data_IF_402631237469
#
_entry.id   IF_402631237469
#
_cell.length_a   1.000
_cell.length_b   1.000
_cell.length_c   1.000
_cell.angle_alpha   90.00
_cell.angle_beta   90.00
_cell.angle_gamma   90.00
#
_symmetry.space_group_name_H-M   'P 1'
#
loop_
_entity.id
_entity.type
_entity.pdbx_description
1 polymer ?
#
# COMPACT_ATOMS: atom_id res chain seq x y z
N UNK A 1 14.55 -40.30 -18.81
CA UNK A 1 13.57 -40.80 -20.09
C UNK A 1 12.14 -40.25 -19.77
N UNK A 2 11.88 -39.24 -19.49
CA UNK A 2 10.22 -38.14 -19.73
C UNK A 2 9.57 -38.09 -21.02
N UNK A 3 10.48 -38.13 -22.21
CA UNK A 3 10.27 -37.14 -23.32
C UNK A 3 9.88 -38.31 -24.70
N UNK A 4 10.00 -39.36 -24.53
CA UNK A 4 9.05 -40.28 -25.38
C UNK A 4 7.62 -40.91 -25.71
N UNK A 5 7.24 -40.42 -24.63
CA UNK A 5 5.73 -40.65 -24.27
C UNK A 5 4.84 -39.49 -24.80
N UNK A 6 5.56 -38.24 -25.42
CA UNK A 6 4.89 -37.47 -26.22
C UNK A 6 5.17 -37.45 -27.67
N UNK A 7 5.54 -38.54 -28.29
CA UNK A 7 5.89 -38.59 -29.54
C UNK A 7 4.73 -39.78 -30.29
N UNK A 8 3.82 -40.50 -29.67
CA UNK A 8 3.16 -41.18 -30.14
C UNK A 8 1.55 -40.72 -30.10
N UNK A 9 0.91 -39.66 -29.86
CA UNK A 9 -0.48 -39.33 -30.37
C UNK A 9 -0.55 -39.06 -31.37
N UNK A 10 -1.45 -39.80 -32.12
CA UNK A 10 -2.07 -39.80 -33.58
C UNK A 10 -2.61 -38.34 -33.80
N UNK A 11 -2.25 -37.49 -34.78
CA UNK A 11 -2.75 -36.76 -35.33
C UNK A 11 -3.82 -37.04 -36.11
N UNK A 12 -4.77 -37.65 -36.27
CA UNK A 12 -6.04 -38.06 -36.35
C UNK A 12 -7.14 -36.41 -36.88
N UNK A 13 -7.21 -36.11 -38.09
CA UNK A 13 -7.94 -35.07 -38.60
C UNK A 13 -9.62 -35.41 -37.98
N UNK A 14 -10.34 -33.83 -37.65
CA UNK A 14 -11.62 -33.76 -38.00
C UNK A 14 -12.55 -34.52 -36.98
N UNK A 15 -12.57 -33.80 -35.35
CA UNK A 15 -13.68 -33.82 -34.84
C UNK A 15 -13.98 -32.17 -34.26
N UNK A 16 -14.69 -31.40 -34.82
CA UNK A 16 -14.99 -29.93 -34.39
C UNK A 16 -16.17 -30.80 -33.06
N UNK A 17 -15.83 -31.08 -32.28
CA UNK A 17 -16.21 -30.90 -30.64
C UNK A 17 -15.31 -29.65 -29.86
N UNK A 18 -15.74 -28.29 -30.44
CA UNK A 18 -15.55 -27.16 -29.31
C UNK A 18 -15.96 -28.42 -28.24
N UNK A 19 -15.18 -28.55 -27.38
CA UNK A 19 -14.52 -29.05 -26.19
C UNK A 19 -14.38 -27.82 -25.32
N UNK A 20 -15.61 -27.26 -24.74
CA UNK A 20 -15.64 -25.84 -23.86
C UNK A 20 -14.35 -26.47 -22.96
N UNK A 21 -13.38 -25.71 -23.27
CA UNK A 21 -12.39 -26.63 -22.09
C UNK A 21 -12.89 -26.31 -20.49
N UNK A 22 -13.23 -27.36 -20.03
CA UNK A 22 -13.93 -27.35 -18.78
C UNK A 22 -13.02 -26.26 -17.42
N UNK A 23 -13.73 -25.42 -17.17
CA UNK A 23 -13.10 -24.02 -16.71
C UNK A 23 -12.49 -24.37 -15.66
N UNK A 24 -10.76 -24.32 -15.31
CA UNK A 24 -10.26 -24.56 -14.50
C UNK A 24 -9.44 -23.57 -13.79
N UNK A 25 -9.32 -23.18 -12.23
CA UNK A 25 -10.30 -24.63 -11.58
C UNK A 25 -11.70 -24.36 -11.60
N UNK A 26 -12.62 -25.14 -11.30
CA UNK A 26 -14.75 -24.93 -11.44
C UNK A 26 -14.80 -24.01 -10.46
N UNK A 27 -13.93 -23.53 -9.52
CA UNK A 27 -14.07 -22.18 -8.43
C UNK A 27 -13.03 -21.23 -8.76
N UNK A 28 -12.83 -20.43 -9.54
CA UNK A 28 -11.69 -19.21 -8.89
C UNK A 28 -11.51 -19.32 -7.46
N UNK A 29 -10.11 -19.45 -7.39
CA UNK A 29 -9.09 -19.23 -6.38
C UNK A 29 -8.26 -17.74 -6.71
N UNK A 30 -8.31 -16.69 -5.67
CA UNK A 30 -8.20 -15.96 -5.58
C UNK A 30 -6.77 -15.74 -5.22
N UNK A 31 -6.43 -17.03 -3.95
CA UNK A 31 -4.98 -17.28 -3.33
C UNK A 31 -4.20 -18.22 -4.60
N UNK A 32 -3.63 -17.33 -5.48
CA UNK A 32 -3.05 -17.80 -6.71
C UNK A 32 -1.70 -19.04 -5.98
N UNK A 33 -0.64 -18.81 -5.00
CA UNK A 33 0.11 -19.50 -4.31
C UNK A 33 -0.86 -21.00 -3.71
N UNK A 34 -2.00 -20.65 -3.47
CA UNK A 34 -2.83 -22.07 -3.39
C UNK A 34 -2.95 -22.89 -4.78
N UNK A 35 -3.67 -22.04 -5.18
CA UNK A 35 -4.06 -22.42 -6.47
C UNK A 35 -2.30 -23.24 -7.18
N UNK A 36 -1.13 -22.91 -7.28
CA UNK A 36 -0.32 -23.23 -7.77
C UNK A 36 -0.14 -24.67 -6.46
N UNK A 37 0.33 -24.20 -5.44
CA UNK A 37 0.24 -25.30 -4.16
C UNK A 37 -0.37 -26.85 -4.86
N UNK A 38 -2.21 -26.72 -5.27
CA UNK A 38 -2.96 -27.97 -5.32
C UNK A 38 -2.62 -27.75 -6.80
N UNK A 39 -2.42 -27.18 -7.87
CA UNK A 39 -2.96 -27.20 -9.00
C UNK A 39 -1.61 -27.48 -10.23
N UNK A 40 -0.35 -27.00 -9.89
CA UNK A 40 0.93 -27.16 -10.84
C UNK A 40 1.54 -28.44 -10.91
N UNK A 41 1.40 -29.16 -12.38
CA UNK A 41 1.47 -30.76 -11.99
C UNK A 41 3.19 -30.76 -12.48
N UNK A 42 4.07 -29.74 -12.82
CA UNK A 42 5.99 -29.97 -12.53
C UNK A 42 6.13 -29.32 -11.17
N UNK A 43 5.30 -29.06 -10.31
CA UNK A 43 6.17 -28.88 -8.68
C UNK A 43 6.32 -30.20 -8.20
N UNK A 44 7.71 -31.01 -7.84
CA UNK A 44 8.06 -31.76 -7.18
C UNK A 44 7.58 -31.02 -5.40
N UNK A 45 7.24 -32.61 -4.62
CA UNK A 45 7.09 -32.18 -3.54
C UNK A 45 7.55 -31.33 -2.38
N UNK A 46 8.86 -31.43 -2.46
CA UNK A 46 9.25 -30.13 -1.52
C UNK A 46 9.43 -28.77 -2.21
N UNK A 47 8.62 -28.41 -3.35
CA UNK A 47 8.44 -27.39 -4.09
C UNK A 47 7.41 -27.18 -3.77
N UNK A 48 6.43 -27.99 -3.78
CA UNK A 48 5.24 -27.39 -3.24
C UNK A 48 5.49 -26.91 -1.89
N UNK A 49 5.73 -27.78 -0.85
CA UNK A 49 5.80 -27.33 0.54
C UNK A 49 6.79 -26.04 0.75
N UNK A 50 7.67 -25.48 0.16
CA UNK A 50 7.94 -23.89 0.02
C UNK A 50 7.19 -23.16 -0.25
N UNK A 51 6.15 -23.26 -1.78
CA UNK A 51 5.29 -22.58 -1.69
C UNK A 51 4.06 -22.95 -0.72
N UNK A 52 4.25 -23.48 0.21
CA UNK A 52 2.99 -23.72 1.23
C UNK A 52 3.16 -23.00 2.32
N UNK A 53 4.62 -23.09 2.40
CA UNK A 53 5.22 -22.04 3.71
C UNK A 53 5.41 -20.87 3.36
N UNK A 54 5.57 -20.08 2.28
CA UNK A 54 5.37 -18.71 1.65
C UNK A 54 4.16 -18.77 1.57
N UNK A 55 3.16 -19.05 1.42
CA UNK A 55 1.70 -18.69 1.30
C UNK A 55 1.13 -18.32 3.03
N UNK A 56 1.18 -19.77 3.91
CA UNK A 56 0.85 -19.46 5.75
C UNK A 56 1.54 -18.34 5.84
N UNK A 57 3.21 -18.34 5.39
CA UNK A 57 3.24 -16.93 6.27
C UNK A 57 3.09 -15.59 5.32
N UNK A 58 2.90 -15.76 4.23
CA UNK A 58 2.23 -14.07 3.81
C UNK A 58 0.40 -13.87 4.48
N UNK A 59 0.22 -14.66 4.51
CA UNK A 59 -1.08 -14.85 5.01
C UNK A 59 -1.17 -14.51 6.61
N UNK A 60 -0.33 -14.95 7.51
CA UNK A 60 0.18 -14.39 9.19
C UNK A 60 0.69 -12.88 8.71
N UNK A 61 1.46 -12.56 7.63
CA UNK A 61 1.83 -10.94 7.89
C UNK A 61 1.12 -10.16 6.92
N UNK A 62 0.40 -10.41 6.34
CA UNK A 62 -1.07 -9.59 5.40
C UNK A 62 -1.94 -8.61 6.42
N UNK A 63 -2.45 -8.79 7.53
CA UNK A 63 -3.20 -7.84 8.37
C UNK A 63 -2.06 -7.00 8.55
N UNK A 64 -0.67 -7.51 8.99
CA UNK A 64 0.03 -6.42 9.45
C UNK A 64 0.59 -5.24 8.39
N UNK A 65 0.52 -5.54 6.97
CA UNK A 65 0.87 -4.81 6.08
C UNK A 65 -0.46 -3.81 6.40
N UNK A 66 -1.75 -4.50 6.12
CA UNK A 66 -3.10 -2.90 6.33
C UNK A 66 -3.24 -2.25 7.68
N UNK A 67 -2.02 -1.91 8.36
CA UNK A 67 -1.95 -0.82 9.26
C UNK A 67 -0.71 -0.26 9.22
N UNK A 68 -0.10 0.08 8.24
CA UNK A 68 1.30 0.82 7.77
C UNK A 68 0.82 1.80 8.11
N UNK A 69 0.32 2.49 6.96
CA UNK A 69 0.03 4.00 6.11
C UNK A 69 -0.47 4.75 7.77
N UNK A 70 -1.38 4.08 8.70
CA UNK A 70 -1.64 5.10 9.75
C UNK A 70 -0.64 5.03 10.93
N UNK A 71 -0.16 3.87 11.41
CA UNK A 71 0.83 3.86 12.49
C UNK A 71 2.13 4.73 12.01
N UNK A 72 2.52 4.60 10.79
CA UNK A 72 4.10 4.90 10.51
C UNK A 72 3.67 6.57 10.24
N UNK A 73 2.69 6.48 9.54
CA UNK A 73 1.99 8.05 9.20
C UNK A 73 2.12 9.03 10.57
N UNK A 74 1.34 8.52 11.62
CA UNK A 74 0.73 8.81 12.73
C UNK A 74 2.54 9.09 13.78
N UNK A 75 3.44 8.18 13.92
CA UNK A 75 4.74 8.20 14.31
C UNK A 75 5.38 9.90 13.76
N UNK A 76 5.55 9.76 12.35
CA UNK A 76 6.41 11.11 11.69
C UNK A 76 5.52 11.77 12.09
N UNK A 77 4.16 12.37 11.84
CA UNK A 77 3.86 13.59 11.74
C UNK A 77 3.97 13.89 13.16
N UNK A 78 3.93 13.44 14.31
CA UNK A 78 3.96 13.66 16.07
C UNK A 78 5.42 14.01 15.93
N UNK A 79 6.62 13.35 15.65
CA UNK A 79 7.78 13.61 15.44
C UNK A 79 8.34 15.01 15.16
N UNK A 80 7.99 14.96 14.17
CA UNK A 80 7.65 16.15 13.01
C UNK A 80 6.88 17.49 13.78
N UNK A 81 6.05 17.53 14.24
CA UNK A 81 5.04 18.18 15.36
C UNK A 81 5.38 19.03 16.49
N UNK A 82 5.97 17.77 17.44
CA UNK A 82 6.61 18.02 18.53
C UNK A 82 8.18 18.91 17.96
N UNK A 83 8.66 18.52 18.01
CA UNK A 83 9.82 19.11 17.45
C UNK A 83 10.44 20.01 16.85
N UNK A 84 9.40 20.32 15.53
CA UNK A 84 9.14 21.88 15.57
C UNK A 84 9.15 22.62 16.58
N UNK A 85 7.60 22.31 17.33
CA UNK A 85 6.97 23.08 18.42
C UNK A 85 7.91 23.43 19.68
N UNK A 86 8.77 22.35 19.81
CA UNK A 86 10.02 22.39 20.71
C UNK A 86 10.94 23.00 20.25
N UNK A 87 11.45 23.32 19.32
CA UNK A 87 12.32 24.51 17.95
C UNK A 87 11.90 26.14 18.39
N UNK A 88 10.33 26.16 18.29
CA UNK A 88 9.66 27.56 17.69
C UNK A 88 9.89 27.76 19.15
N UNK A 89 10.15 27.22 20.67
CA UNK A 89 9.95 27.59 21.88
C UNK A 89 11.45 27.42 22.90
N UNK A 90 12.33 27.55 21.46
CA UNK A 90 13.70 27.43 22.14
C UNK A 90 14.21 26.54 22.53
N UNK A 91 13.79 25.05 22.94
CA UNK A 91 14.01 24.17 23.82
C UNK A 91 14.76 23.36 23.03
N UNK A 92 15.30 23.41 22.04
CA UNK A 92 16.61 22.85 21.30
C UNK A 92 16.94 23.63 20.31
N UNK A 93 18.63 22.90 19.47
CA UNK A 93 19.13 23.51 18.76
C UNK A 93 18.96 23.37 17.52
N UNK A 94 19.32 24.41 17.08
CA UNK A 94 19.97 24.60 15.43
C UNK A 94 20.30 22.89 14.75
N UNK A 95 21.95 22.79 15.51
CA UNK A 95 22.35 21.21 15.43
C UNK A 95 21.66 19.75 15.65
N UNK A 96 20.53 20.14 16.48
CA UNK A 96 20.08 18.80 16.98
C UNK A 96 18.67 19.16 15.42
N UNK A 97 18.43 20.09 15.47
CA UNK A 97 16.98 20.75 14.19
C UNK A 97 17.27 20.12 13.07
N UNK A 98 18.70 20.17 12.71
CA UNK A 98 19.29 19.50 11.64
C UNK A 98 19.37 18.13 11.08
N UNK A 99 19.70 17.53 12.09
CA UNK A 99 19.84 15.97 12.44
C UNK A 99 18.26 15.41 11.93
N UNK A 100 17.54 15.70 12.78
CA UNK A 100 16.27 15.84 13.12
C UNK A 100 15.48 15.75 11.51
N UNK A 101 15.85 16.62 10.59
CA UNK A 101 15.45 16.91 9.34
C UNK A 101 15.52 15.93 8.41
N UNK A 102 17.12 15.37 8.46
CA UNK A 102 17.89 14.86 7.92
C UNK A 102 17.26 13.25 7.53
N UNK A 103 17.13 12.66 9.01
CA UNK A 103 16.62 11.41 9.57
C UNK A 103 15.06 11.60 9.13
N UNK A 104 14.03 12.53 9.40
CA UNK A 104 12.87 12.68 9.17
C UNK A 104 12.70 12.12 7.30
N UNK A 105 13.20 13.56 6.57
CA UNK A 105 13.25 13.31 5.15
C UNK A 105 13.92 12.09 4.29
N UNK A 106 15.14 11.12 5.22
CA UNK A 106 15.21 10.21 4.47
C UNK A 106 14.17 8.91 4.96
N UNK A 107 13.65 9.09 6.05
CA UNK A 107 12.53 8.23 6.51
C UNK A 107 11.41 8.48 5.50
N UNK A 108 10.46 9.46 5.30
CA UNK A 108 9.43 9.81 4.41
C UNK A 108 9.80 9.47 2.98
N UNK A 109 11.42 9.34 2.40
CA UNK A 109 11.65 9.76 0.94
C UNK A 109 10.45 8.79 0.43
N UNK A 110 10.02 9.04 -0.76
CA UNK A 110 9.24 8.10 -1.45
C UNK A 110 10.23 8.59 -3.49
N UNK A 111 10.86 7.64 -3.53
CA UNK A 111 11.40 7.83 -5.15
C UNK A 111 9.99 7.75 -6.74
N UNK A 112 10.81 8.56 -7.31
CA UNK A 112 10.07 8.70 -8.38
C UNK A 112 9.59 7.12 -8.79
N UNK A 113 8.28 7.15 -9.71
CA UNK A 113 7.47 6.03 -10.43
C UNK A 113 8.67 5.68 -11.28
N UNK A 114 9.49 6.49 -12.00
CA UNK A 114 10.60 5.98 -13.35
C UNK A 114 12.07 5.95 -12.40
N UNK A 115 11.76 5.32 -11.25
CA UNK A 115 14.08 5.64 -10.61
C UNK A 115 13.83 4.04 -10.65
N UNK A 116 14.64 3.08 -10.74
CA UNK A 116 15.02 1.92 -9.98
C UNK A 116 14.54 1.26 -9.09
N UNK A 117 14.54 2.67 -8.14
CA UNK A 117 14.58 2.04 -7.06
C UNK A 117 13.36 2.07 -6.20
N UNK A 118 11.77 2.55 -7.42
CA UNK A 118 10.84 2.64 -6.86
C UNK A 118 10.35 1.03 -6.38
N UNK A 119 9.77 0.92 -5.00
CA UNK A 119 8.94 -0.57 -4.88
C UNK A 119 7.71 -0.66 -4.04
N UNK A 120 7.27 0.61 -4.82
CA UNK A 120 5.79 0.80 -4.33
C UNK A 120 5.46 2.28 -3.45
N UNK A 121 4.29 2.18 -2.91
CA UNK A 121 3.91 3.49 -2.32
C UNK A 121 5.07 3.02 -0.97
N UNK A 122 5.62 4.04 -0.01
CA UNK A 122 6.06 3.96 1.27
C UNK A 122 4.90 4.38 1.79
N UNK A 123 4.83 3.42 2.82
CA UNK A 123 3.74 4.06 3.60
C UNK A 123 3.91 5.45 5.25
N UNK A 124 5.51 5.57 5.33
CA UNK A 124 5.80 6.94 5.92
C UNK A 124 5.33 8.03 4.99
N UNK A 125 5.65 8.27 4.14
CA UNK A 125 5.49 9.16 3.25
C UNK A 125 3.72 9.24 2.99
N UNK A 126 2.97 8.41 2.56
CA UNK A 126 1.87 8.75 2.31
C UNK A 126 1.03 8.74 3.97
N UNK A 127 1.59 7.97 4.77
CA UNK A 127 0.89 8.41 6.18
C UNK A 127 0.53 9.84 6.48
N UNK A 128 2.03 10.37 6.84
CA UNK A 128 2.87 11.51 7.33
C UNK A 128 2.10 12.48 6.24
N UNK A 129 2.04 12.66 4.81
CA UNK A 129 1.73 13.40 4.17
C UNK A 129 -0.07 13.46 4.41
N UNK A 130 -0.73 13.05 4.34
CA UNK A 130 -2.58 12.64 4.45
C UNK A 130 -2.03 13.59 5.99
N UNK A 131 -1.75 12.91 6.92
CA UNK A 131 -2.23 13.53 8.09
C UNK A 131 -1.69 15.26 8.36
N UNK A 132 -0.56 15.96 7.16
CA UNK A 132 -0.35 17.13 7.35
C UNK A 132 -1.74 17.61 6.57
N UNK A 133 -2.12 16.87 5.20
CA UNK A 133 -2.78 17.79 4.36
C UNK A 133 -4.57 17.71 5.17
N UNK A 134 -5.02 16.74 6.04
CA UNK A 134 -5.65 16.87 7.24
C UNK A 134 -5.57 18.34 8.06
N UNK A 135 -4.28 18.28 8.69
CA UNK A 135 -4.02 19.45 9.37
C UNK A 135 -4.39 21.16 8.02
N UNK A 136 -3.76 20.55 7.39
CA UNK A 136 -3.72 22.05 6.09
C UNK A 136 -5.81 22.28 5.55
N UNK A 137 -5.90 21.02 5.33
CA UNK A 137 -7.60 21.20 4.90
C UNK A 137 -8.22 22.01 6.35
N UNK A 138 -8.04 21.25 7.55
CA UNK A 138 -8.68 22.17 8.64
C UNK A 138 -8.19 23.52 8.65
N UNK A 139 -7.01 23.79 8.72
CA UNK A 139 -6.61 25.35 9.10
C UNK A 139 -6.71 26.12 7.85
N UNK A 140 -6.72 26.07 6.80
CA UNK A 140 -6.30 26.48 5.63
C UNK A 140 -7.08 26.07 4.27
N UNK A 141 -8.00 25.75 4.18
CA UNK A 141 -8.78 25.07 3.64
C UNK A 141 -8.88 25.81 1.73
N UNK A 142 -8.51 25.40 0.89
CA UNK A 142 -8.75 25.49 -0.77
C UNK A 142 -9.92 25.48 -1.61
N UNK A 143 -10.35 26.03 -2.09
CA UNK A 143 -11.54 25.47 -2.86
C UNK A 143 -12.14 24.37 -3.37
N UNK A 144 -10.85 23.72 -3.45
CA UNK A 144 -11.41 22.25 -3.85
C UNK A 144 -11.75 21.54 -2.56
N UNK A 145 -10.42 21.89 -1.64
CA UNK A 145 -10.91 21.28 -0.22
C UNK A 145 -12.19 21.48 0.41
N UNK A 146 -12.85 22.55 0.40
CA UNK A 146 -13.98 22.78 0.66
C UNK A 146 -15.13 21.97 -0.16
N UNK A 147 -14.59 21.64 -1.33
CA UNK A 147 -15.87 20.50 -2.08
C UNK A 147 -15.60 18.98 -1.95
N UNK A 148 -14.51 18.84 -1.56
CA UNK A 148 -14.19 17.82 -1.41
C UNK A 148 -14.67 17.32 -0.21
N UNK A 149 -13.98 17.73 1.05
CA UNK A 149 -14.23 17.74 2.45
C UNK A 149 -14.75 18.62 3.53
N UNK A 150 -16.18 18.73 2.86
CA UNK A 150 -16.90 19.31 3.64
C UNK A 150 -17.06 19.83 5.06
N UNK A 151 -16.94 18.89 5.85
CA UNK A 151 -17.19 18.67 7.19
C UNK A 151 -15.55 18.27 7.82
N UNK A 152 -14.55 18.87 6.99
CA UNK A 152 -13.32 18.94 7.67
C UNK A 152 -12.64 20.87 7.53
N UNK A 153 -13.11 21.52 6.82
CA UNK A 153 -12.59 22.24 5.82
C UNK A 153 -12.94 23.51 7.52
N UNK A 154 -12.31 23.89 8.03
CA UNK A 154 -12.26 25.32 9.26
C UNK A 154 -12.79 24.52 10.40
N UNK A 155 -12.44 22.92 11.32
CA UNK A 155 -12.33 22.39 11.47
C UNK A 155 -11.03 22.29 12.72
N UNK A 156 -10.88 21.81 13.88
CA UNK A 156 -10.04 21.33 14.57
C UNK A 156 -9.67 19.94 14.01
N UNK A 157 -8.13 20.28 13.80
CA UNK A 157 -7.22 19.11 13.10
C UNK A 157 -6.94 18.04 14.12
N UNK A 158 -6.80 17.72 15.30
CA UNK A 158 -6.34 17.18 16.31
C UNK A 158 -7.76 16.46 16.69
N UNK A 159 -8.96 16.86 16.60
CA UNK A 159 -10.44 16.28 17.16
C UNK A 159 -10.57 15.00 15.47
N UNK A 160 -10.01 15.72 14.58
CA UNK A 160 -10.26 14.79 13.34
C UNK A 160 -9.18 13.90 13.31
N UNK A 161 -8.22 14.26 13.56
CA UNK A 161 -6.87 13.17 13.65
C UNK A 161 -7.13 12.10 15.04
N UNK A 162 -7.38 12.33 15.87
CA UNK A 162 -7.65 11.70 16.98
C UNK A 162 -9.50 10.82 16.53
N UNK A 163 -9.59 11.25 15.87
CA UNK A 163 -11.22 10.62 15.44
C UNK A 163 -10.97 9.66 14.48
N UNK A 164 -10.17 9.74 13.65
CA UNK A 164 -9.10 8.94 12.82
C UNK A 164 -9.10 7.51 13.13
N UNK A 165 -7.83 8.20 13.96
CA UNK A 165 -7.24 7.13 14.93
C UNK A 165 -7.73 5.92 15.93
N UNK A 166 -9.49 6.85 16.49
CA UNK A 166 -9.96 5.56 16.56
C UNK A 166 -10.58 5.12 16.36
N UNK A 167 -11.20 5.38 15.17
CA UNK A 167 -12.32 4.47 14.54
C UNK A 167 -11.90 3.75 13.32
N UNK A 168 -10.93 4.25 12.26
CA UNK A 168 -10.58 3.67 11.63
C UNK A 168 -9.35 2.98 11.07
N UNK A 169 -9.36 1.90 10.07
CA UNK A 169 -8.03 0.87 9.95
C UNK A 169 -7.50 1.78 8.61
N UNK A 170 -6.70 1.53 8.16
CA UNK A 170 -5.57 2.19 6.40
C UNK A 170 -6.68 2.31 5.50
N UNK A 171 -7.17 1.47 5.00
CA UNK A 171 -8.09 1.56 3.77
C UNK A 171 -9.26 2.54 4.26
N UNK A 172 -10.07 2.65 5.65
CA UNK A 172 -11.25 3.42 5.54
C UNK A 172 -10.60 4.55 5.87
N UNK A 173 -9.30 5.03 6.56
CA UNK A 173 -8.28 6.19 6.38
C UNK A 173 -7.79 6.63 4.83
N UNK A 174 -7.57 5.83 3.68
CA UNK A 174 -7.20 6.27 2.63
C UNK A 174 -8.58 6.75 1.85
N UNK A 175 -9.34 6.12 2.22
CA UNK A 175 -10.90 6.05 1.20
C UNK A 175 -11.50 7.33 1.77
N UNK A 176 -11.05 7.82 3.04
CA UNK A 176 -11.93 8.94 3.30
C UNK A 176 -11.29 10.42 3.51
N UNK A 177 -9.57 10.13 3.74
CA UNK A 177 -8.47 11.34 3.75
C UNK A 177 -7.89 11.75 2.48
N UNK A 178 -8.01 10.60 1.96
CA UNK A 178 -6.98 10.67 0.69
C UNK A 178 -7.26 11.80 -0.04
N UNK A 179 -6.81 12.90 -0.52
CA UNK A 179 -7.43 14.66 -0.77
C UNK A 179 -6.61 14.32 -2.49
N UNK A 180 -7.12 15.03 -3.28
CA UNK A 180 -7.42 15.20 -5.12
C UNK A 180 -6.45 16.05 -4.93
N UNK A 181 -5.40 16.64 -4.21
CA UNK A 181 -4.34 17.39 -3.82
C UNK A 181 -3.61 16.75 -3.58
N UNK A 182 -3.22 15.62 -2.30
CA UNK A 182 -2.22 14.88 -2.45
C UNK A 182 -2.16 13.36 -3.52
N UNK A 183 -3.12 13.74 -4.12
CA UNK A 183 -3.20 12.27 -5.33
C UNK A 183 -1.99 12.71 -6.23
N UNK A 184 -2.39 14.14 -6.42
CA UNK A 184 -1.65 14.98 -7.85
C UNK A 184 -0.33 15.28 -7.02
N UNK A 185 -0.06 15.79 -6.06
CA UNK A 185 0.95 16.02 -5.10
C UNK A 185 2.39 14.22 -5.57
N UNK A 186 1.61 13.28 -4.93
CA UNK A 186 2.15 12.13 -5.23
C UNK A 186 2.08 11.61 -6.06
N UNK A 187 1.87 11.50 -7.67
CA UNK A 187 1.71 11.32 -8.75
C UNK A 187 0.55 9.71 -9.02
N UNK A 188 -0.22 9.50 -8.15
CA UNK A 188 -0.81 8.36 -8.06
C UNK A 188 -1.80 8.23 -8.94
N UNK A 189 -2.31 8.26 -10.14
CA UNK A 189 -3.05 8.23 -11.34
C UNK A 189 -2.29 8.11 -12.07
N UNK A 190 -2.64 7.19 -13.49
CA UNK A 190 -1.75 7.29 -15.03
C UNK A 190 -2.99 8.62 -15.93
N UNK A 191 -2.20 9.57 -16.46
CA UNK A 191 -3.12 10.34 -17.41
C UNK A 191 -2.34 9.04 -18.88
N UNK A 192 -3.38 8.77 -19.28
CA UNK A 192 -3.33 8.02 -20.45
C UNK A 192 -3.49 9.30 -21.27
#
# INVERSE_FOLDING_TARGET
QINELWRTIPQSANENRLIQAERFPQEPQENILYFMEKHAPLLKPWQREIVRIVRKISQYFYPQGQTKVMNEGWACFWHYTLLHALYDEGLVTDEFMMEVLQNHTNVIYQPEYNSPYFSGINPYTLGYNMMQDIKRICENPTEEDKMWFKDLANTNWQTQLDHAMRYYKDERFISQYLSPHLVRQLKLFLMH
#
